data_IF_058090219595
#
_entry.id   IF_058090219595
#
_cell.length_a   1.000
_cell.length_b   1.000
_cell.length_c   1.000
_cell.angle_alpha   90.00
_cell.angle_beta   90.00
_cell.angle_gamma   90.00
#
_symmetry.space_group_name_H-M   'P 1'
#
loop_
_entity.id
_entity.type
_entity.pdbx_description
1 polymer ?
#
# COMPACT_ATOMS: atom_id res chain seq x y z
N UNK A 1 12.12 -13.10 20.58
CA UNK A 1 12.07 -12.59 19.64
C UNK A 1 11.56 -13.72 18.15
N UNK A 2 10.89 -12.93 17.96
CA UNK A 2 10.09 -14.09 16.72
C UNK A 2 10.85 -14.09 15.57
N UNK A 3 11.09 -15.11 14.85
CA UNK A 3 12.09 -15.48 13.76
C UNK A 3 11.17 -14.70 12.36
N UNK A 4 11.64 -14.30 11.77
CA UNK A 4 10.87 -13.92 10.49
C UNK A 4 10.40 -15.37 9.83
N UNK A 5 9.11 -15.21 9.43
CA UNK A 5 8.75 -16.20 9.27
C UNK A 5 8.94 -15.99 7.62
N UNK A 6 9.95 -17.28 6.94
CA UNK A 6 10.24 -17.15 5.61
C UNK A 6 9.45 -18.25 5.31
N UNK A 7 8.73 -17.23 4.35
CA UNK A 7 7.47 -17.31 3.26
C UNK A 7 8.23 -18.11 2.06
N UNK A 8 7.16 -19.55 1.82
CA UNK A 8 7.48 -20.43 1.23
C UNK A 8 7.70 -19.60 -0.35
N UNK A 9 8.34 -20.27 -1.36
CA UNK A 9 8.64 -19.18 -2.97
C UNK A 9 7.61 -19.66 -3.25
N UNK A 10 6.29 -20.08 -3.78
CA UNK A 10 5.42 -20.17 -4.12
C UNK A 10 4.36 -19.76 -3.65
N UNK A 11 3.87 -18.59 -3.21
CA UNK A 11 2.37 -17.99 -2.91
C UNK A 11 1.69 -17.19 -4.23
N UNK A 12 1.19 -17.96 -4.87
CA UNK A 12 0.17 -17.44 -5.70
C UNK A 12 -0.03 -15.55 -5.57
N UNK A 13 -0.46 -14.89 -7.10
CA UNK A 13 -0.71 -13.54 -6.66
C UNK A 13 -1.19 -13.24 -5.56
N UNK A 14 -2.08 -13.81 -4.82
CA UNK A 14 -2.96 -13.22 -3.59
C UNK A 14 -3.91 -12.08 -3.95
N UNK A 15 -4.19 -11.83 -2.84
CA UNK A 15 -5.58 -10.53 -3.30
C UNK A 15 -4.86 -9.10 -3.06
N UNK A 16 -5.21 -8.35 -4.30
CA UNK A 16 -4.63 -7.05 -4.12
C UNK A 16 -6.08 -6.24 -4.36
N UNK A 17 -5.80 -5.23 -3.53
CA UNK A 17 -6.81 -4.24 -3.09
C UNK A 17 -6.29 -2.93 -3.42
N UNK A 18 -7.46 -2.64 -4.02
CA UNK A 18 -7.18 -1.03 -4.74
C UNK A 18 -8.20 -0.12 -3.56
N UNK A 19 -7.37 1.24 -2.80
CA UNK A 19 -8.01 1.85 -2.21
C UNK A 19 -8.48 2.98 -3.01
N UNK A 20 -9.66 3.22 -2.68
CA UNK A 20 -10.27 4.51 -3.73
C UNK A 20 -11.19 5.12 -3.23
N UNK A 21 -11.14 6.30 -2.70
CA UNK A 21 -12.74 7.10 -2.00
C UNK A 21 -13.06 6.52 -0.93
N UNK A 22 -12.17 5.93 -0.15
CA UNK A 22 -13.15 5.13 1.51
C UNK A 22 -14.23 5.78 1.89
N UNK A 23 -15.09 4.77 2.70
CA UNK A 23 -16.51 5.26 3.31
C UNK A 23 -15.70 6.07 4.62
N UNK A 24 -14.30 5.46 4.80
CA UNK A 24 -13.81 6.17 6.14
C UNK A 24 -12.29 6.69 5.73
N UNK A 25 -11.52 6.28 6.32
CA UNK A 25 -9.78 7.17 5.46
C UNK A 25 -9.44 5.73 5.38
N UNK A 26 -8.42 6.36 4.13
CA UNK A 26 -7.04 5.27 3.39
C UNK A 26 -6.77 4.52 4.45
N UNK A 27 -5.81 5.32 5.61
CA UNK A 27 -5.06 4.59 6.59
C UNK A 27 -5.95 3.57 7.55
N UNK A 28 -7.42 3.47 7.61
CA UNK A 28 -7.65 2.81 8.53
C UNK A 28 -8.16 1.65 7.82
N UNK A 29 -8.20 1.78 6.40
CA UNK A 29 -8.46 0.66 5.30
C UNK A 29 -7.40 -0.08 5.33
N UNK A 30 -6.02 0.74 5.04
CA UNK A 30 -5.06 0.20 5.17
C UNK A 30 -4.39 -0.67 6.14
N UNK A 31 -4.73 -0.02 7.05
CA UNK A 31 -4.64 -1.33 9.09
C UNK A 31 -5.10 -2.16 8.75
N UNK A 32 -6.47 -1.96 8.65
CA UNK A 32 -7.79 -3.24 8.16
C UNK A 32 -6.59 -4.50 7.40
N UNK A 33 -6.74 -4.07 6.24
CA UNK A 33 -5.61 -4.75 4.86
C UNK A 33 -4.61 -5.85 5.15
N UNK A 34 -4.02 -4.65 6.35
CA UNK A 34 -2.25 -5.30 6.69
C UNK A 34 -2.52 -6.42 7.54
N UNK A 35 -3.53 -6.07 8.63
CA UNK A 35 -4.06 -6.78 9.56
C UNK A 35 -4.40 -7.98 9.31
N UNK A 36 -5.48 -8.24 8.51
CA UNK A 36 -5.87 -8.76 7.16
C UNK A 36 -4.87 -10.12 6.55
N UNK A 37 -4.03 -9.79 6.64
CA UNK A 37 -2.67 -10.35 5.83
C UNK A 37 -2.60 -10.03 4.05
N UNK A 38 -3.44 -8.73 3.63
CA UNK A 38 -3.60 -8.51 2.33
C UNK A 38 -2.18 -8.07 1.29
N UNK A 39 -2.04 -8.66 0.37
CA UNK A 39 -0.88 -8.61 -0.38
C UNK A 39 -0.24 -7.97 -1.13
N UNK A 40 -1.26 -6.93 -1.45
CA UNK A 40 -0.81 -5.61 -2.47
C UNK A 40 -1.70 -4.87 -2.36
N UNK A 41 -1.78 -3.51 -1.71
CA UNK A 41 -2.61 -2.31 -1.05
C UNK A 41 -1.60 -1.34 -2.04
N UNK A 42 -3.29 -0.71 -3.24
CA UNK A 42 -2.54 -0.03 -3.91
C UNK A 42 -3.24 1.64 -3.55
N UNK A 43 -3.18 2.47 -3.33
CA UNK A 43 -3.28 4.24 -3.41
C UNK A 43 -3.71 4.59 -4.38
N UNK A 44 -5.48 4.51 -4.70
CA UNK A 44 -5.68 5.29 -5.87
C UNK A 44 -6.57 7.05 -5.46
N UNK A 45 -5.85 7.41 -6.17
CA UNK A 45 -6.65 9.09 -5.56
C UNK A 45 -6.39 9.92 -6.85
N UNK A 46 -7.84 9.11 -7.83
CA UNK A 46 -7.93 10.49 -9.03
C UNK A 46 -8.28 11.67 -8.74
N UNK A 47 -7.79 12.75 -9.28
CA UNK A 47 -8.30 13.82 -9.52
C UNK A 47 -8.13 14.34 -8.07
N UNK A 48 -6.97 14.48 -7.43
CA UNK A 48 -6.80 14.59 -6.43
C UNK A 48 -5.11 15.80 -6.63
N UNK A 49 -5.00 16.43 -6.03
CA UNK A 49 -3.77 17.14 -6.03
C UNK A 49 -2.72 16.77 -5.05
N UNK A 50 -1.55 16.31 -6.25
CA UNK A 50 -0.03 15.80 -6.10
C UNK A 50 -0.40 15.54 -4.42
N UNK A 51 0.36 16.58 -3.77
CA UNK A 51 0.76 17.09 -2.36
C UNK A 51 -0.11 16.29 -1.73
N UNK A 52 -1.51 15.91 -1.60
CA UNK A 52 -2.50 15.00 -0.96
C UNK A 52 -2.51 14.13 -1.52
N UNK A 53 -1.80 12.92 -2.29
CA UNK A 53 -1.78 12.16 -2.33
C UNK A 53 -0.34 11.35 -2.03
N UNK A 54 1.05 12.69 -2.72
CA UNK A 54 1.78 12.67 -1.37
C UNK A 54 1.98 12.07 0.03
N UNK A 55 0.55 12.98 0.75
CA UNK A 55 0.86 12.93 1.74
C UNK A 55 -0.05 11.18 2.22
N UNK A 56 -0.90 11.23 1.87
CA UNK A 56 -1.90 10.15 2.19
C UNK A 56 -0.86 8.45 1.92
N UNK A 57 -0.29 8.80 0.87
CA UNK A 57 1.33 7.89 0.72
C UNK A 57 2.10 7.49 1.48
N UNK A 58 2.74 8.59 1.88
CA UNK A 58 3.36 8.12 3.39
C UNK A 58 3.02 7.91 4.36
N UNK A 59 1.68 8.05 4.79
CA UNK A 59 0.65 7.59 5.87
C UNK A 59 0.34 5.85 5.95
N UNK A 60 0.48 5.38 4.25
CA UNK A 60 -0.43 4.05 3.80
C UNK A 60 1.39 3.90 4.19
N UNK A 61 2.23 4.15 3.65
CA UNK A 61 4.23 3.59 3.70
C UNK A 61 4.24 3.17 5.51
N UNK A 62 4.35 4.77 5.89
CA UNK A 62 4.30 4.30 7.31
C UNK A 62 3.34 2.72 7.88
N UNK A 63 2.62 2.75 7.54
CA UNK A 63 1.61 0.94 8.25
C UNK A 63 2.26 -0.02 7.23
N UNK A 64 2.38 0.05 6.05
CA UNK A 64 2.89 -1.20 5.59
C UNK A 64 4.20 -1.11 5.66
N UNK A 65 5.06 -0.36 6.30
CA UNK A 65 6.60 -0.66 6.06
C UNK A 65 7.09 -2.16 6.63
N UNK A 66 6.74 -2.43 7.60
CA UNK A 66 7.19 -3.68 8.97
C UNK A 66 5.94 -4.91 8.50
N UNK A 67 5.41 -4.68 7.77
CA UNK A 67 4.43 -5.86 7.03
C UNK A 67 4.58 -6.73 5.41
N UNK A 68 4.18 -7.84 5.35
CA UNK A 68 3.78 -8.76 4.42
C UNK A 68 3.33 -7.81 3.46
N UNK A 69 2.58 -7.06 3.28
CA UNK A 69 1.71 -5.97 2.44
C UNK A 69 2.42 -4.92 1.67
N UNK A 70 2.65 -5.01 0.34
CA UNK A 70 3.97 -4.27 -0.73
C UNK A 70 2.43 -3.39 -1.31
N UNK A 71 3.25 -2.01 -0.58
CA UNK A 71 2.27 -0.49 -1.30
C UNK A 71 2.88 -0.51 -2.72
N UNK A 72 1.30 -0.29 -3.16
CA UNK A 72 1.41 0.49 -5.09
C UNK A 72 1.17 1.69 -4.80
N UNK A 73 2.08 2.94 -5.34
CA UNK A 73 0.92 3.84 -5.79
C UNK A 73 0.65 3.96 -7.13
N UNK A 74 -0.86 4.55 -7.53
CA UNK A 74 -1.38 4.39 -9.24
C UNK A 74 -0.38 5.73 -10.04
N UNK A 75 -0.46 5.63 -11.47
CA UNK A 75 0.03 6.29 -11.88
C UNK A 75 1.50 7.37 -12.32
N UNK A 76 1.57 7.59 -11.06
CA UNK A 76 3.03 8.51 -10.66
C UNK A 76 3.79 7.87 -10.30
N UNK A 77 5.23 7.54 -10.92
CA UNK A 77 6.94 6.82 -10.34
C UNK A 77 7.01 7.67 -9.25
N UNK A 78 7.06 9.01 -9.75
CA UNK A 78 7.55 9.84 -9.03
C UNK A 78 7.09 9.79 -7.38
N UNK A 79 5.64 9.90 -7.06
CA UNK A 79 5.20 9.77 -6.54
C UNK A 79 5.26 8.71 -5.91
N UNK A 80 5.76 7.20 -5.90
CA UNK A 80 5.97 6.11 -5.56
C UNK A 80 7.08 6.31 -5.03
N UNK A 81 7.99 6.68 -5.84
CA UNK A 81 9.71 6.90 -5.30
C UNK A 81 9.58 8.06 -3.76
N UNK A 82 9.20 8.70 -4.12
CA UNK A 82 9.03 9.56 -3.26
C UNK A 82 8.35 9.38 -1.80
N UNK A 83 7.69 8.51 -1.50
CA UNK A 83 6.65 7.83 -0.48
C UNK A 83 7.47 6.71 -0.18
N UNK A 84 8.70 6.39 -0.53
CA UNK A 84 9.05 4.84 -0.83
C UNK A 84 8.16 3.80 -0.81
N UNK A 85 7.15 3.93 -2.02
CA UNK A 85 6.31 2.63 -2.59
C UNK A 85 7.38 1.47 -3.13
N UNK A 86 6.64 0.62 -2.74
CA UNK A 86 7.32 -1.15 -3.45
C UNK A 86 7.03 -1.10 -4.88
N UNK A 87 6.27 -0.49 -5.61
CA UNK A 87 6.12 -0.07 -6.87
C UNK A 87 4.75 0.66 -7.10
N UNK A 88 4.67 0.63 -9.11
CA UNK A 88 4.08 1.41 -9.02
C UNK A 88 2.70 0.58 -10.41
N UNK A 89 1.84 1.38 -10.19
CA UNK A 89 1.06 0.86 -11.40
C UNK A 89 0.53 1.38 -12.03
N UNK A 90 0.87 1.25 -13.63
CA UNK A 90 0.22 1.68 -14.54
C UNK A 90 -0.75 1.95 -15.60
#
# INVERSE_FOLDING_TARGET
>A
MKAPACMPPEAGFGLYLVLTQPRTSYAVCAEAAVAAGVRYLQLRMKHAARAAIVAEARVIRGITADSSTRFVVNDDPAIAAEAGADGVHL
#
